data_IF_632057549954
#
_entry.id   IF_632057549954
#
_cell.length_a   1.000
_cell.length_b   1.000
_cell.length_c   1.000
_cell.angle_alpha   90.00
_cell.angle_beta   90.00
_cell.angle_gamma   90.00
#
_symmetry.space_group_name_H-M   'P 1'
#
loop_
_entity.id
_entity.type
_entity.pdbx_description
1 polymer ?
#
# COMPACT_ATOMS: atom_id res chain seq x y z
N UNK A 1 2.62 19.44 3.20
CA UNK A 1 2.34 18.17 3.32
C UNK A 1 3.03 17.04 3.39
N UNK A 2 4.22 16.97 2.33
CA UNK A 2 5.31 15.59 2.39
C UNK A 2 5.88 15.80 4.04
N UNK A 3 5.73 16.32 5.05
CA UNK A 3 5.98 16.21 6.47
C UNK A 3 5.59 15.61 7.21
N UNK A 4 4.18 15.02 7.14
CA UNK A 4 3.52 14.34 7.71
C UNK A 4 3.20 13.19 6.92
N UNK A 5 3.18 12.90 6.19
CA UNK A 5 2.75 12.01 5.72
C UNK A 5 3.63 11.24 4.14
N UNK A 6 4.07 10.36 4.44
CA UNK A 6 5.16 9.98 3.66
C UNK A 6 4.58 8.33 2.71
N UNK A 7 3.61 8.04 2.35
CA UNK A 7 3.22 7.01 1.54
C UNK A 7 4.22 6.26 0.59
N UNK A 8 5.29 6.94 -0.29
CA UNK A 8 5.67 6.47 -0.90
C UNK A 8 7.24 5.80 -0.26
N UNK A 9 7.14 6.20 1.68
CA UNK A 9 8.73 6.11 1.76
C UNK A 9 9.89 6.80 1.51
N UNK A 10 9.95 8.02 1.05
CA UNK A 10 10.93 8.88 0.48
C UNK A 10 11.92 9.20 1.49
N UNK A 11 11.29 9.43 2.67
CA UNK A 11 12.28 9.32 3.98
C UNK A 11 12.95 8.40 4.47
N UNK A 12 12.34 7.07 3.80
CA UNK A 12 13.56 5.94 4.14
C UNK A 12 14.24 5.66 3.46
N UNK A 13 13.84 6.00 1.95
CA UNK A 13 14.72 5.85 1.09
C UNK A 13 15.96 7.00 1.17
N UNK A 14 15.78 7.93 1.66
CA UNK A 14 16.94 8.96 1.29
C UNK A 14 17.54 8.59 2.95
N UNK A 15 17.12 8.13 4.21
CA UNK A 15 17.74 7.59 5.23
C UNK A 15 18.95 6.48 4.93
N UNK A 16 18.60 5.31 4.00
CA UNK A 16 18.82 4.55 3.13
C UNK A 16 20.32 4.63 2.04
N UNK A 17 20.42 5.44 1.16
CA UNK A 17 21.42 6.14 0.61
C UNK A 17 22.29 7.02 1.77
N UNK A 18 21.86 8.07 2.58
CA UNK A 18 22.63 8.66 3.46
C UNK A 18 22.98 7.30 4.49
N UNK A 19 23.06 5.93 4.90
CA UNK A 19 23.51 5.13 5.75
C UNK A 19 24.57 4.60 4.76
N UNK A 20 24.36 4.45 3.49
CA UNK A 20 25.12 3.27 2.35
C UNK A 20 26.53 4.48 2.15
N UNK A 21 26.75 6.00 2.01
CA UNK A 21 27.40 6.51 1.95
C UNK A 21 28.15 7.25 3.17
N UNK A 22 27.59 6.79 4.40
CA UNK A 22 28.46 7.40 5.75
C UNK A 22 27.84 8.98 5.77
N UNK A 23 26.76 9.62 5.35
CA UNK A 23 26.50 10.73 5.51
C UNK A 23 25.26 10.96 5.98
N UNK A 24 24.65 12.16 6.95
CA UNK A 24 23.32 12.23 6.85
C UNK A 24 22.82 14.27 6.36
N UNK A 25 23.52 14.45 5.15
CA UNK A 25 23.14 15.34 4.62
C UNK A 25 22.93 14.98 3.02
N UNK A 26 21.99 14.41 2.73
CA UNK A 26 20.67 13.60 2.11
C UNK A 26 19.87 14.95 1.73
N UNK A 27 19.18 15.03 0.71
CA UNK A 27 18.20 16.11 0.46
C UNK A 27 17.53 15.91 -1.38
N UNK A 28 16.40 16.26 -1.21
CA UNK A 28 15.55 15.79 -2.82
C UNK A 28 15.66 17.24 -3.66
N UNK A 29 15.96 16.59 -4.98
CA UNK A 29 16.22 17.85 -5.80
C UNK A 29 14.47 17.56 -6.36
N UNK A 30 13.33 18.60 -6.25
CA UNK A 30 11.74 18.93 -6.55
C UNK A 30 11.84 19.51 -8.01
N UNK A 31 10.92 19.22 -8.87
CA UNK A 31 11.02 19.82 -9.93
C UNK A 31 9.55 19.94 -10.23
N UNK A 32 8.56 21.40 -10.09
CA UNK A 32 7.18 21.68 -10.34
C UNK A 32 7.13 21.12 -12.20
N UNK A 33 6.23 19.89 -12.47
CA UNK A 33 5.98 19.99 -13.95
C UNK A 33 5.26 21.04 -14.58
N UNK A 34 4.44 21.53 -13.87
CA UNK A 34 3.62 22.53 -14.65
C UNK A 34 3.95 23.78 -14.20
N UNK A 35 4.88 24.23 -13.33
CA UNK A 35 5.88 25.82 -13.63
C UNK A 35 7.36 25.70 -14.14
N UNK A 36 7.67 24.07 -13.93
CA UNK A 36 9.24 24.29 -14.24
C UNK A 36 9.90 24.82 -13.38
N UNK A 37 9.65 25.31 -11.89
CA UNK A 37 10.29 25.54 -10.79
C UNK A 37 10.96 23.99 -10.49
N UNK A 38 12.42 24.65 -9.63
CA UNK A 38 13.01 23.45 -8.82
C UNK A 38 13.17 24.10 -7.39
N UNK A 39 13.61 23.28 -6.45
CA UNK A 39 13.88 23.42 -5.51
C UNK A 39 14.85 22.49 -4.56
N UNK A 40 15.49 22.50 -3.79
CA UNK A 40 16.29 21.64 -3.24
C UNK A 40 15.77 21.64 -2.07
N UNK A 41 15.51 20.64 -1.28
CA UNK A 41 14.70 20.11 -0.36
C UNK A 41 15.58 19.04 0.94
N UNK A 42 15.91 19.91 2.14
CA UNK A 42 16.71 19.22 2.71
C UNK A 42 15.72 18.67 4.24
N UNK A 43 15.32 17.70 4.58
CA UNK A 43 14.64 17.30 5.76
C UNK A 43 15.82 16.88 7.02
N UNK A 44 16.04 18.06 7.15
CA UNK A 44 17.13 18.16 8.19
C UNK A 44 16.47 17.92 9.92
N UNK A 45 15.52 18.76 9.88
CA UNK A 45 14.55 18.85 10.88
C UNK A 45 13.42 17.51 11.34
N UNK A 46 13.81 16.49 10.37
CA UNK A 46 12.60 15.21 10.61
C UNK A 46 13.29 14.14 11.06
N UNK A 47 12.82 13.45 12.06
CA UNK A 47 13.08 11.98 12.19
C UNK A 47 13.24 11.45 11.26
N UNK A 48 14.63 11.01 10.72
CA UNK A 48 14.42 10.01 9.44
C UNK A 48 14.56 8.43 10.07
N UNK A 49 13.88 7.78 9.48
CA UNK A 49 13.39 6.11 9.88
C UNK A 49 15.41 5.53 10.56
N UNK A 50 15.59 4.64 11.05
CA UNK A 50 16.88 3.77 11.19
C UNK A 50 16.57 2.53 9.53
N UNK A 51 17.16 3.25 9.31
CA UNK A 51 17.10 1.95 8.00
C UNK A 51 18.18 0.97 8.78
N UNK A 52 18.73 0.74 9.30
CA UNK A 52 19.32 -0.82 9.93
C UNK A 52 18.17 -1.22 10.94
N UNK A 53 17.42 -0.57 11.72
CA UNK A 53 16.51 -1.13 12.11
C UNK A 53 15.08 -1.63 11.41
N UNK A 54 15.01 -0.53 10.27
CA UNK A 54 13.60 -1.03 8.82
C UNK A 54 14.43 -2.43 8.54
N UNK A 55 15.47 -2.57 8.04
CA UNK A 55 16.19 -3.70 7.79
C UNK A 55 15.89 -5.12 8.80
N UNK A 56 16.35 -4.91 9.98
CA UNK A 56 16.12 -6.04 10.61
C UNK A 56 14.92 -6.39 11.11
N UNK A 57 13.85 -5.72 11.21
CA UNK A 57 12.85 -6.00 11.21
C UNK A 57 12.20 -6.58 9.81
N UNK A 58 11.96 -6.21 9.14
CA UNK A 58 11.44 -6.75 7.79
C UNK A 58 12.52 -8.14 7.69
N UNK A 59 13.97 -8.74 7.81
CA UNK A 59 14.37 -9.65 7.93
C UNK A 59 13.35 -10.79 9.09
N UNK A 60 13.30 -10.19 10.32
CA UNK A 60 12.47 -10.95 10.94
C UNK A 60 11.11 -10.96 10.70
N UNK A 61 10.37 -10.76 10.25
CA UNK A 61 8.81 -10.72 9.42
C UNK A 61 9.51 -11.64 8.62
N UNK A 62 10.09 -11.80 7.01
CA UNK A 62 10.40 -12.44 6.15
C UNK A 62 10.75 -14.12 6.84
N UNK A 63 11.82 -13.65 7.81
CA UNK A 63 11.94 -15.21 8.55
C UNK A 63 10.44 -15.87 9.47
N UNK A 64 9.29 -15.15 9.74
CA UNK A 64 8.71 -16.00 10.73
C UNK A 64 7.22 -16.46 9.37
N UNK A 65 6.72 -17.74 9.95
CA UNK A 65 5.92 -19.18 8.69
C UNK A 65 4.67 -18.10 8.81
N UNK A 66 4.42 -16.78 10.21
CA UNK A 66 3.11 -16.28 10.39
C UNK A 66 3.37 -15.22 9.25
N UNK A 67 1.86 -14.75 8.44
CA UNK A 67 2.15 -13.79 7.52
C UNK A 67 1.47 -12.53 8.43
N UNK A 68 2.78 -11.18 8.21
CA UNK A 68 2.54 -10.09 9.08
C UNK A 68 1.60 -9.31 8.56
N UNK A 69 1.23 -8.61 9.66
CA UNK A 69 -0.20 -7.90 10.34
C UNK A 69 -0.31 -7.34 8.70
N UNK A 70 -1.28 -6.41 8.18
CA UNK A 70 -1.97 -5.76 6.98
C UNK A 70 -0.95 -4.42 7.48
N UNK A 71 -0.44 -3.93 5.75
CA UNK A 71 0.23 -2.41 6.26
C UNK A 71 -0.49 -1.47 6.72
N UNK A 72 -2.47 -1.08 6.18
CA UNK A 72 -2.78 -0.61 6.35
C UNK A 72 -4.63 -0.94 6.54
N UNK A 73 -4.72 -0.21 7.87
CA UNK A 73 -5.99 -0.57 8.10
C UNK A 73 -7.37 -0.48 6.56
N UNK A 74 -8.48 -0.92 7.29
CA UNK A 74 -9.84 -0.52 6.24
C UNK A 74 -10.47 1.26 6.46
N UNK A 75 -10.79 1.22 5.36
CA UNK A 75 -11.71 2.45 5.34
C UNK A 75 -13.12 1.78 5.31
N UNK A 76 -13.99 2.85 6.24
CA UNK A 76 -14.84 2.07 6.70
C UNK A 76 -16.29 3.54 6.45
N UNK A 77 -16.84 3.25 4.88
CA UNK A 77 -17.62 4.10 4.52
C UNK A 77 -19.05 4.14 5.34
N UNK A 78 -19.94 5.07 4.65
CA UNK A 78 -21.10 6.20 5.46
C UNK A 78 -22.30 4.97 5.43
N UNK A 79 -22.16 3.66 4.74
CA UNK A 79 -23.33 2.95 4.59
C UNK A 79 -22.31 1.61 5.39
N UNK A 80 -21.78 1.65 5.96
CA UNK A 80 -20.69 0.61 6.91
C UNK A 80 -20.53 -0.40 6.14
N UNK A 81 -20.15 -0.22 4.93
CA UNK A 81 -19.18 -1.36 4.01
C UNK A 81 -17.74 -0.62 4.67
N UNK A 82 -16.58 -1.95 4.17
CA UNK A 82 -15.21 -1.48 4.49
C UNK A 82 -14.33 -1.42 3.57
N UNK A 83 -13.92 -0.78 2.42
CA UNK A 83 -13.06 -0.49 1.23
C UNK A 83 -11.48 -0.99 1.89
N UNK A 84 -10.80 -1.44 0.94
CA UNK A 84 -9.30 -1.57 1.01
C UNK A 84 -8.79 -0.20 0.75
N UNK A 85 -8.02 -0.06 1.49
CA UNK A 85 -6.82 1.35 1.43
C UNK A 85 -6.43 1.61 0.08
N UNK A 86 -6.37 2.48 -0.31
CA UNK A 86 -5.53 2.80 -2.10
C UNK A 86 -4.32 2.26 -2.08
N UNK A 87 -3.60 2.27 -1.19
CA UNK A 87 -2.10 1.49 -1.48
C UNK A 87 -2.63 -0.45 -1.45
N UNK A 88 -3.23 -0.51 -0.94
CA UNK A 88 -3.70 -2.23 -1.42
C UNK A 88 -4.39 -2.19 -2.86
N UNK A 89 -5.26 -1.24 -3.27
CA UNK A 89 -5.55 -1.42 -4.74
C UNK A 89 -5.02 -1.94 -5.49
N UNK A 90 -3.45 -1.47 -6.10
CA UNK A 90 -2.72 -1.81 -6.79
C UNK A 90 -1.90 -3.03 -6.59
N UNK A 91 -1.88 -3.63 -5.33
CA UNK A 91 -1.08 -4.51 -4.94
C UNK A 91 -1.51 -5.52 -5.59
N UNK A 92 -0.48 -6.62 -5.97
CA UNK A 92 -0.89 -8.14 -6.73
C UNK A 92 -1.67 -8.95 -5.63
N UNK A 93 -1.04 -8.99 -4.52
CA UNK A 93 -1.16 -10.12 -3.49
C UNK A 93 -2.42 -10.17 -2.40
N UNK A 94 -3.56 -8.77 -3.22
CA UNK A 94 -4.59 -8.26 -2.62
C UNK A 94 -5.43 -9.11 -2.40
N UNK A 95 -6.31 -9.96 -3.15
CA UNK A 95 -6.66 -11.03 -2.63
C UNK A 95 -6.49 -12.12 -1.98
N UNK A 96 -5.16 -12.62 -2.11
CA UNK A 96 -4.77 -13.18 -1.16
C UNK A 96 -4.45 -13.01 0.41
N UNK A 97 -4.25 -12.00 0.32
CA UNK A 97 -4.11 -10.99 1.64
C UNK A 97 -5.28 -10.23 2.67
N UNK A 98 -6.58 -10.21 1.43
CA UNK A 98 -7.82 -10.33 2.11
C UNK A 98 -8.68 -11.59 1.94
N UNK A 99 -8.06 -12.75 1.73
CA UNK A 99 -9.03 -14.23 1.81
C UNK A 99 -10.03 -14.63 2.69
N UNK A 100 -9.56 -13.69 3.78
CA UNK A 100 -10.72 -13.85 5.17
C UNK A 100 -11.62 -12.93 4.94
N UNK A 101 -11.67 -11.97 4.42
CA UNK A 101 -12.44 -10.99 4.24
C UNK A 101 -14.33 -11.43 3.62
N UNK A 102 -14.84 -10.41 3.84
CA UNK A 102 -16.53 -10.71 3.67
C UNK A 102 -17.23 -12.96 4.11
N UNK A 103 -16.44 -12.64 5.65
CA UNK A 103 -16.22 -14.16 6.25
C UNK A 103 -16.05 -15.33 5.27
N UNK A 104 -14.90 -14.84 5.19
CA UNK A 104 -14.12 -15.97 4.64
C UNK A 104 -14.14 -16.26 2.82
N UNK A 105 -15.42 -15.68 2.31
CA UNK A 105 -15.33 -15.55 0.53
C UNK A 105 -14.82 -14.32 -0.59
N UNK A 106 -13.33 -14.00 0.42
CA UNK A 106 -12.60 -12.94 -0.72
C UNK A 106 -13.13 -11.58 -0.49
N UNK A 107 -12.19 -10.39 -1.22
CA UNK A 107 -12.53 -9.46 -1.69
C UNK A 107 -13.52 -9.35 -2.85
N UNK A 108 -14.54 -8.31 -2.73
CA UNK A 108 -15.91 -8.30 -3.57
C UNK A 108 -15.91 -7.39 -4.10
N UNK A 109 -15.65 -7.00 -6.03
CA UNK A 109 -15.21 -6.19 -6.81
C UNK A 109 -16.31 -5.59 -7.16
N UNK A 110 -16.68 -4.07 -7.07
CA UNK A 110 -18.03 -3.28 -7.56
C UNK A 110 -17.38 -2.87 -8.78
N UNK A 111 -18.02 -2.31 -9.67
CA UNK A 111 -17.70 -1.91 -10.95
C UNK A 111 -18.57 -0.25 -10.47
N UNK A 112 -17.22 0.95 -10.64
CA UNK A 112 -18.54 1.93 -10.49
C UNK A 112 -17.87 2.78 -12.03
N UNK A 113 -18.77 4.12 -12.69
CA UNK A 113 -18.49 4.85 -13.96
C UNK A 113 -16.91 4.66 -13.52
N UNK A 114 -16.09 5.44 -13.25
CA UNK A 114 -14.90 5.59 -13.17
C UNK A 114 -13.79 4.47 -12.01
N UNK A 115 -13.93 4.16 -11.38
CA UNK A 115 -13.68 2.94 -10.45
C UNK A 115 -14.23 1.79 -10.27
N UNK A 116 -13.41 0.64 -10.11
CA UNK A 116 -13.42 -0.38 -9.41
C UNK A 116 -13.22 -0.04 -8.18
N UNK A 117 -13.85 -1.28 -7.04
CA UNK A 117 -14.23 -0.71 -5.71
C UNK A 117 -13.77 -2.20 -4.71
N UNK A 118 -13.16 -2.25 -4.22
CA UNK A 118 -12.66 -3.65 -3.63
C UNK A 118 -12.87 -3.32 -2.40
N UNK A 119 -13.79 -4.62 -1.81
CA UNK A 119 -14.68 -4.30 0.16
C UNK A 119 -14.51 -5.63 0.46
N UNK A 120 -13.66 -5.26 1.12
CA UNK A 120 -13.39 -6.45 2.45
C UNK A 120 -14.70 -6.96 3.29
N UNK A 121 -15.49 -6.03 3.57
CA UNK A 121 -16.93 -6.11 4.42
C UNK A 121 -17.93 -5.31 3.61
N UNK A 122 -19.32 -6.42 3.19
CA UNK A 122 -20.17 -5.70 2.56
C UNK A 122 -21.27 -5.81 3.27
N UNK A 123 -22.07 -4.73 4.15
CA UNK A 123 -22.97 -4.57 5.13
C UNK A 123 -23.98 -4.14 4.09
N UNK A 124 -24.09 -3.50 3.04
CA UNK A 124 -25.36 -3.10 2.50
C UNK A 124 -24.74 -3.36 1.10
N UNK A 125 -25.50 -3.62 0.61
CA UNK A 125 -25.12 -4.16 -1.30
C UNK A 125 -24.96 -3.00 -2.04
N UNK A 126 -23.96 -3.04 -2.50
CA UNK A 126 -23.88 -1.51 -3.82
C UNK A 126 -25.18 -1.89 -4.88
N UNK A 127 -25.41 -0.50 -5.32
CA UNK A 127 -26.27 -0.72 -6.69
C UNK A 127 -25.89 -0.58 -7.77
N UNK A 128 -24.31 -1.43 -8.20
CA UNK A 128 -23.80 -1.52 -9.22
C UNK A 128 -23.32 -2.88 -9.52
N UNK A 129 -22.54 -3.05 -10.53
CA UNK A 129 -22.08 -4.82 -11.05
C UNK A 129 -21.37 -5.47 -10.54
N UNK A 130 -21.56 -6.31 -9.98
CA UNK A 130 -20.09 -6.92 -9.37
C UNK A 130 -19.70 -8.34 -10.43
N UNK A 131 -18.42 -7.44 -10.02
CA UNK A 131 -17.19 -7.96 -11.15
C UNK A 131 -16.34 -9.09 -10.57
N UNK A 132 -16.52 -9.42 -9.15
CA UNK A 132 -15.36 -10.04 -8.45
C UNK A 132 -15.05 -11.40 -9.91
N UNK A 133 -15.75 -12.11 -10.21
CA UNK A 133 -15.34 -13.06 -11.00
C UNK A 133 -14.58 -12.76 -11.95
N UNK A 134 -14.64 -11.66 -12.54
CA UNK A 134 -13.75 -11.42 -13.92
C UNK A 134 -12.15 -10.94 -13.43
N UNK A 135 -11.87 -11.02 -11.85
CA UNK A 135 -10.62 -10.75 -11.14
C UNK A 135 -10.01 -12.18 -10.71
N UNK A 136 -10.77 -12.86 -10.14
CA UNK A 136 -10.76 -14.40 -9.54
C UNK A 136 -10.59 -15.21 -10.68
N UNK A 137 -11.21 -15.16 -11.18
CA UNK A 137 -10.61 -16.38 -12.68
C UNK A 137 -9.03 -16.11 -12.88
N UNK A 138 -8.93 -14.69 -13.43
CA UNK A 138 -7.78 -14.62 -13.59
C UNK A 138 -6.66 -15.27 -12.88
N UNK A 139 -6.92 -14.88 -11.94
CA UNK A 139 -5.85 -15.42 -10.61
C UNK A 139 -5.38 -16.78 -10.11
N UNK A 140 -6.76 -17.82 -10.58
CA UNK A 140 -6.63 -19.23 -10.46
C UNK A 140 -5.35 -19.88 -11.93
N UNK A 141 -5.13 -19.29 -12.81
CA UNK A 141 -4.40 -19.18 -13.79
C UNK A 141 -3.08 -19.10 -13.52
N UNK A 142 -2.22 -18.63 -12.32
CA UNK A 142 -1.23 -18.26 -11.97
C UNK A 142 -0.36 -19.43 -10.89
N UNK A 143 -0.83 -20.70 -10.76
CA UNK A 143 0.07 -20.52 -9.83
C UNK A 143 0.54 -22.10 -10.37
N UNK A 144 2.06 -21.64 -10.35
CA UNK A 144 3.50 -22.50 -10.09
C UNK A 144 2.90 -23.47 -10.46
N UNK A 145 3.39 -24.91 -11.62
CA UNK A 145 3.27 -25.84 -11.01
C UNK A 145 4.49 -26.34 -9.92
N UNK A 146 4.26 -27.28 -8.86
CA UNK A 146 5.09 -27.49 -8.22
C UNK A 146 6.37 -28.21 -9.03
#
# INVERSE_FOLDING_TARGET
EIVNDDPFGYHAQLSGYETANGTNKGGFLVADKSSGDICFYKPEDLAKPDTRSLIKDLNTKLASDTPPERCYPLKTEKNGNKVIPVGCQFCIHKFECYADANKGKGLRVFKYANKNVFLADVVKEPNVEDITKEFTDGIKTQTPAS
#
